data_IF_865116539259
#
_entry.id   IF_865116539259
#
_cell.length_a   1.000
_cell.length_b   1.000
_cell.length_c   1.000
_cell.angle_alpha   90.00
_cell.angle_beta   90.00
_cell.angle_gamma   90.00
#
_symmetry.space_group_name_H-M   'P 1'
#
loop_
_entity.id
_entity.type
_entity.pdbx_description
1 polymer ?
#
# COMPACT_ATOMS: atom_id res chain seq x y z
N UNK A 1 -4.40 6.86 -17.34
CA UNK A 1 -5.10 6.35 -16.48
C UNK A 1 -6.07 5.21 -17.07
N UNK A 2 -5.97 3.94 -16.85
CA UNK A 2 -6.66 2.97 -17.36
C UNK A 2 -7.74 3.38 -17.09
N UNK A 3 -8.75 3.22 -18.50
CA UNK A 3 -10.24 3.73 -19.22
C UNK A 3 -11.14 1.85 -18.89
N UNK A 4 -11.61 1.93 -18.04
CA UNK A 4 -13.01 0.63 -17.62
C UNK A 4 -13.88 0.96 -17.58
N UNK A 5 -15.07 0.54 -18.32
CA UNK A 5 -16.39 0.27 -17.86
C UNK A 5 -16.65 0.58 -17.12
N UNK A 6 -17.46 1.17 -16.09
CA UNK A 6 -18.04 1.41 -14.68
C UNK A 6 -17.02 1.93 -13.62
N UNK A 7 -15.38 2.61 -14.21
CA UNK A 7 -14.68 2.77 -13.16
C UNK A 7 -14.96 4.16 -12.52
N UNK A 8 -15.93 4.94 -13.71
CA UNK A 8 -16.89 6.37 -12.91
C UNK A 8 -17.81 6.48 -11.92
N UNK A 9 -18.31 5.19 -11.58
CA UNK A 9 -19.04 4.65 -10.50
C UNK A 9 -18.27 4.84 -9.11
N UNK A 10 -17.20 3.90 -9.38
CA UNK A 10 -16.45 3.48 -8.39
C UNK A 10 -15.72 4.86 -7.46
N UNK A 11 -14.89 5.50 -8.74
CA UNK A 11 -14.67 6.92 -8.12
C UNK A 11 -15.55 8.23 -7.72
N UNK A 12 -17.20 7.70 -8.19
CA UNK A 12 -17.56 8.54 -7.46
C UNK A 12 -18.33 7.86 -5.97
N UNK A 13 -18.43 6.74 -5.73
CA UNK A 13 -18.44 6.58 -4.43
C UNK A 13 -17.32 6.75 -3.77
N UNK A 14 -15.92 6.24 -3.93
CA UNK A 14 -15.10 6.65 -3.29
C UNK A 14 -15.10 8.35 -2.82
N UNK A 15 -14.80 9.34 -4.10
CA UNK A 15 -15.13 10.67 -3.30
C UNK A 15 -16.11 10.84 -2.83
N UNK A 16 -17.44 10.13 -2.94
CA UNK A 16 -18.62 10.35 -1.62
C UNK A 16 -18.28 9.22 -0.37
N UNK A 17 -17.31 8.95 0.07
CA UNK A 17 -17.10 8.09 0.91
C UNK A 17 -17.51 7.21 1.45
N UNK A 18 -18.27 6.38 0.43
CA UNK A 18 -19.09 5.36 0.56
C UNK A 18 -17.94 3.71 0.63
N UNK A 19 -17.37 4.04 1.39
CA UNK A 19 -16.49 2.76 0.85
C UNK A 19 -16.67 1.21 1.26
N UNK A 20 -17.80 0.94 1.43
CA UNK A 20 -18.46 -0.44 1.13
C UNK A 20 -19.04 -0.51 -0.42
N UNK A 21 -19.86 0.56 -0.49
CA UNK A 21 -20.03 0.68 -1.52
C UNK A 21 -19.15 0.34 -3.03
N UNK A 22 -17.94 1.41 -2.80
CA UNK A 22 -16.89 1.32 -3.44
C UNK A 22 -15.92 -0.51 -3.91
N UNK A 23 -16.10 -0.65 -2.35
CA UNK A 23 -15.62 -2.44 -2.51
C UNK A 23 -16.40 -3.07 -2.86
N UNK A 24 -17.39 -2.99 -3.01
CA UNK A 24 -18.43 -3.80 -3.89
C UNK A 24 -18.05 -3.46 -5.02
N UNK A 25 -17.99 -2.58 -5.86
CA UNK A 25 -17.83 -2.25 -7.44
C UNK A 25 -16.49 -2.69 -7.52
N UNK A 26 -15.57 -2.78 -6.96
CA UNK A 26 -14.28 -3.22 -7.24
C UNK A 26 -14.09 -4.34 -7.34
N UNK A 27 -14.49 -5.02 -6.71
CA UNK A 27 -14.78 -6.60 -6.85
C UNK A 27 -15.07 -6.86 -8.00
N UNK A 28 -16.54 -6.24 -8.52
CA UNK A 28 -17.45 -6.57 -9.71
C UNK A 28 -16.22 -6.46 -11.12
N UNK A 29 -15.39 -5.09 -10.75
CA UNK A 29 -14.58 -4.85 -11.65
C UNK A 29 -13.44 -6.00 -11.60
N UNK A 30 -12.63 -6.19 -10.34
CA UNK A 30 -11.66 -6.97 -10.44
C UNK A 30 -11.75 -8.66 -11.21
N UNK A 31 -13.71 -8.87 -10.80
CA UNK A 31 -13.82 -10.08 -11.39
C UNK A 31 -13.66 -10.01 -12.74
N UNK A 32 -13.79 -9.04 -13.72
CA UNK A 32 -13.88 -8.84 -15.19
C UNK A 32 -13.01 -8.37 -15.81
N UNK A 33 -12.04 -7.63 -14.61
CA UNK A 33 -10.83 -7.10 -15.34
C UNK A 33 -9.35 -8.01 -14.09
N UNK A 34 -9.16 -8.71 -14.02
CA UNK A 34 -8.05 -9.24 -13.13
C UNK A 34 -7.05 -8.98 -13.17
N UNK A 35 -6.59 -9.00 -14.42
CA UNK A 35 -5.14 -7.99 -14.23
C UNK A 35 -5.29 -6.44 -14.50
N UNK A 36 -6.57 -5.97 -13.92
CA UNK A 36 -6.17 -4.40 -14.15
C UNK A 36 -5.18 -4.23 -12.54
N UNK A 37 -4.12 -3.37 -12.71
CA UNK A 37 -3.24 -3.01 -11.85
C UNK A 37 -4.39 -1.94 -11.19
N UNK A 38 -4.77 -1.08 -11.98
CA UNK A 38 -5.32 0.00 -11.25
C UNK A 38 -6.75 -0.28 -10.49
N UNK A 39 -7.30 -1.04 -10.52
CA UNK A 39 -8.65 -1.15 -9.89
C UNK A 39 -8.03 -2.08 -8.82
N UNK A 40 -6.92 -3.33 -8.48
CA UNK A 40 -6.21 -3.24 -7.45
C UNK A 40 -6.00 -2.43 -6.54
N UNK A 41 -4.89 -1.16 -7.37
CA UNK A 41 -4.60 -0.18 -6.38
C UNK A 41 -5.90 0.82 -5.80
N UNK A 42 -6.91 0.92 -6.84
CA UNK A 42 -8.24 1.47 -5.95
C UNK A 42 -8.37 0.80 -4.78
N UNK A 43 -8.69 -0.47 -4.97
CA UNK A 43 -9.22 -1.47 -4.14
C UNK A 43 -8.14 -1.18 -2.61
N UNK A 44 -6.57 -1.48 -2.55
CA UNK A 44 -5.73 -1.11 -1.51
C UNK A 44 -5.79 0.01 -1.31
N UNK A 45 -6.46 1.25 -1.72
CA UNK A 45 -6.83 2.61 -0.88
C UNK A 45 -7.69 2.91 -0.43
N UNK A 46 -8.95 1.93 -0.96
CA UNK A 46 -10.38 2.12 -0.39
C UNK A 46 -10.34 0.95 0.93
N UNK A 47 -9.36 -0.14 0.70
CA UNK A 47 -9.55 -0.85 2.45
C UNK A 47 -8.24 -0.07 3.33
N UNK A 48 -7.66 0.71 3.05
CA UNK A 48 -6.36 1.65 3.98
C UNK A 48 -7.76 3.05 4.43
N UNK A 49 -8.24 3.46 3.66
CA UNK A 49 -9.50 4.39 4.23
C UNK A 49 -10.37 3.68 5.33
N UNK A 50 -10.60 2.49 5.24
CA UNK A 50 -11.35 1.76 5.68
C UNK A 50 -11.01 1.06 7.03
N UNK A 51 -9.16 0.66 7.53
CA UNK A 51 -8.35 0.44 8.27
C UNK A 51 -8.59 -1.14 8.31
N UNK A 52 -8.70 -1.32 6.81
CA UNK A 52 -8.76 -2.98 6.59
C UNK A 52 -7.72 -3.03 6.31
N UNK A 53 -6.20 -2.84 7.24
CA UNK A 53 -4.89 -2.96 6.71
C UNK A 53 -4.62 -4.47 5.48
N UNK A 54 -5.02 -5.41 6.24
CA UNK A 54 -4.93 -6.75 5.72
C UNK A 54 -5.07 -7.08 4.38
N UNK A 55 -6.26 -6.68 3.90
CA UNK A 55 -6.84 -6.93 2.66
C UNK A 55 -6.50 -5.66 2.16
N UNK A 56 -6.41 -4.29 2.49
CA UNK A 56 -5.71 -3.09 1.40
C UNK A 56 -3.87 -3.93 0.83
N UNK A 57 -3.32 -4.55 2.18
CA UNK A 57 -1.85 -4.99 1.45
C UNK A 57 -1.92 -6.06 0.18
N UNK A 58 -3.37 -6.63 0.78
CA UNK A 58 -3.61 -8.05 -0.50
C UNK A 58 -3.60 -7.15 -1.60
N UNK A 59 -4.39 -6.58 -1.75
CA UNK A 59 -5.00 -5.58 -2.99
C UNK A 59 -4.03 -4.74 -3.46
N UNK A 60 -3.08 -4.30 -3.35
CA UNK A 60 -1.32 -3.72 -3.34
C UNK A 60 -0.91 -4.89 -4.10
N UNK A 61 -0.42 -5.80 -2.95
CA UNK A 61 0.19 -6.71 -3.87
C UNK A 61 -0.38 -7.06 -5.34
N UNK A 62 -1.40 -7.41 -5.36
CA UNK A 62 -2.13 -7.75 -6.59
C UNK A 62 -1.53 -6.62 -7.49
N UNK A 63 -1.90 -5.29 -7.20
CA UNK A 63 -1.62 -4.45 -7.73
C UNK A 63 -0.18 -4.63 -8.50
N UNK A 64 0.64 -4.79 -7.81
CA UNK A 64 2.36 -4.77 -7.79
C UNK A 64 2.73 -5.64 -8.81
N UNK A 65 2.00 -6.92 -8.63
CA UNK A 65 1.83 -7.89 -9.52
C UNK A 65 1.67 -7.90 -11.26
N UNK A 66 0.87 -6.85 -11.31
CA UNK A 66 0.19 -7.07 -12.05
C UNK A 66 0.62 -5.72 -13.36
N UNK A 67 1.29 -4.40 -12.32
CA UNK A 67 1.88 -3.66 -12.86
C UNK A 67 3.16 -2.76 -11.72
N UNK A 68 4.56 -3.50 -12.11
CA UNK A 68 5.64 -2.72 -10.79
C UNK A 68 5.79 -1.87 -10.72
N UNK A 69 5.07 -0.82 -11.56
CA UNK A 69 4.98 0.73 -11.27
C UNK A 69 4.17 1.35 -10.33
N UNK A 70 3.51 0.22 -9.28
CA UNK A 70 2.76 0.62 -8.44
C UNK A 70 3.73 0.86 -7.09
N UNK A 71 4.75 0.44 -7.44
CA UNK A 71 6.15 0.24 -6.13
C UNK A 71 6.24 1.58 -5.64
N UNK A 72 6.14 2.16 -6.71
CA UNK A 72 6.51 3.72 -6.19
C UNK A 72 5.13 4.98 -6.60
N UNK A 73 4.30 4.25 -6.40
CA UNK A 73 2.92 5.07 -6.11
C UNK A 73 2.62 5.71 -4.64
N UNK A 74 3.50 7.11 -4.68
CA UNK A 74 3.22 7.57 -3.14
C UNK A 74 2.24 7.60 -1.93
N UNK A 75 0.77 7.41 -2.22
CA UNK A 75 0.12 6.90 -1.93
C UNK A 75 -0.27 5.37 -1.38
N UNK A 76 0.50 4.33 -2.29
CA UNK A 76 0.60 3.02 -1.71
C UNK A 76 1.65 2.58 -0.54
N UNK A 77 2.95 3.55 -0.60
CA UNK A 77 3.94 3.79 0.76
C UNK A 77 3.58 4.52 1.69
N UNK A 78 2.52 5.58 1.36
CA UNK A 78 2.26 6.79 2.50
C UNK A 78 0.97 5.32 3.75
N UNK A 79 0.34 4.75 2.70
CA UNK A 79 -1.03 4.09 3.65
C UNK A 79 0.11 2.64 4.22
N UNK A 80 1.12 2.52 3.16
CA UNK A 80 1.88 1.45 4.19
C UNK A 80 2.34 1.74 5.38
N UNK A 81 3.16 3.07 5.56
CA UNK A 81 3.43 4.15 6.55
C UNK A 81 2.55 3.69 7.79
N UNK A 82 1.09 4.43 7.44
CA UNK A 82 0.11 4.45 8.43
C UNK A 82 -0.20 3.47 8.71
N UNK A 83 -0.29 2.40 8.64
CA UNK A 83 -0.69 1.18 8.50
C UNK A 83 0.36 0.53 10.00
N UNK A 84 1.65 1.20 10.02
CA UNK A 84 2.74 1.20 11.32
C UNK A 84 2.50 1.66 12.39
N UNK A 85 1.09 2.59 12.73
CA UNK A 85 0.44 2.90 14.17
C UNK A 85 -0.29 1.55 14.33
N UNK A 86 -0.59 0.69 13.94
CA UNK A 86 -1.23 0.16 14.52
C UNK A 86 -0.37 -1.46 15.22
N UNK A 87 -1.00 -1.74 16.66
CA UNK A 87 -0.25 -2.56 17.66
C UNK A 87 -0.60 -4.17 17.22
N UNK A 88 -1.95 -4.04 16.23
CA UNK A 88 -2.15 -5.66 15.61
C UNK A 88 -1.80 -6.08 14.64
N UNK A 89 -1.73 -5.15 13.08
CA UNK A 89 -1.12 -4.94 12.12
C UNK A 89 0.07 -4.66 11.40
N UNK A 90 0.52 -3.36 12.34
CA UNK A 90 2.19 -3.19 11.93
C UNK A 90 3.09 -4.38 11.15
N UNK A 91 3.09 -5.31 11.94
CA UNK A 91 4.05 -6.84 11.35
C UNK A 91 3.56 -6.97 9.75
N UNK A 92 2.78 -6.53 8.89
CA UNK A 92 1.96 -7.22 7.92
C UNK A 92 2.39 -6.29 6.82
N UNK A 93 2.27 -4.72 7.38
CA UNK A 93 2.54 -3.62 6.90
C UNK A 93 4.39 -3.50 6.74
N UNK A 94 5.14 -3.93 7.95
CA UNK A 94 6.18 -4.02 7.84
C UNK A 94 6.81 -4.93 7.14
N UNK A 95 6.21 -6.27 6.41
CA UNK A 95 6.82 -7.06 5.79
C UNK A 95 6.58 -6.43 4.32
N UNK A 96 5.77 -5.89 4.05
CA UNK A 96 5.20 -5.26 2.80
C UNK A 96 5.99 -3.68 2.47
N UNK A 97 6.72 -3.21 3.20
CA UNK A 97 7.24 -1.94 3.20
C UNK A 97 9.27 -2.61 2.95
N UNK A 98 9.48 -3.73 3.54
CA UNK A 98 10.55 -4.21 3.30
C UNK A 98 10.36 -5.14 2.01
N UNK A 99 9.65 -6.16 2.04
CA UNK A 99 9.62 -6.73 0.81
C UNK A 99 9.09 -6.54 -0.43
N UNK A 100 8.04 -6.33 -0.70
CA UNK A 100 7.75 -5.64 -1.89
C UNK A 100 7.79 -4.24 -2.08
N UNK A 101 8.08 -3.22 -1.52
CA UNK A 101 8.25 -1.89 -1.71
C UNK A 101 9.57 -1.69 -1.32
N UNK A 102 10.52 -2.32 -0.99
CA UNK A 102 11.49 -2.16 -0.80
C UNK A 102 12.55 -0.88 -1.12
N UNK A 103 13.65 -0.61 -1.86
CA UNK A 103 14.02 0.66 -1.45
C UNK A 103 12.80 1.79 -2.20
N UNK A 104 11.63 1.84 -2.77
CA UNK A 104 10.96 2.65 -3.03
C UNK A 104 10.61 3.28 -1.75
N UNK A 105 10.68 2.93 -0.43
CA UNK A 105 10.10 3.41 0.70
C UNK A 105 10.84 3.90 1.59
N UNK A 106 12.00 3.53 1.12
CA UNK A 106 13.42 4.37 2.05
C UNK A 106 13.02 5.61 2.26
N UNK A 107 13.08 6.91 1.40
CA UNK A 107 13.13 8.09 1.56
C UNK A 107 11.48 8.90 2.52
N UNK A 108 10.35 7.59 2.39
CA UNK A 108 9.50 7.90 3.30
C UNK A 108 9.46 7.17 4.35
N UNK A 109 10.19 6.42 4.82
CA UNK A 109 10.55 5.47 6.01
C UNK A 109 11.91 6.76 7.04
N UNK A 110 12.70 7.20 6.56
CA UNK A 110 13.61 8.37 6.81
C UNK A 110 12.61 9.56 7.20
N UNK A 111 12.18 9.75 6.78
CA UNK A 111 11.25 10.95 7.04
C UNK A 111 10.20 10.89 8.33
N UNK A 112 9.22 9.54 8.04
CA UNK A 112 8.40 8.90 8.95
C UNK A 112 9.48 8.66 10.60
N UNK A 113 10.46 8.57 10.23
CA UNK A 113 11.18 8.03 11.33
C UNK A 113 11.98 9.01 12.19
N UNK A 114 12.42 10.56 11.37
CA UNK A 114 12.46 11.70 11.69
C UNK A 114 11.28 12.19 12.51
N UNK A 115 10.28 12.80 11.31
CA UNK A 115 9.35 13.38 12.10
C UNK A 115 7.85 13.21 12.03
N UNK A 116 7.41 12.27 12.27
CA UNK A 116 6.41 11.32 11.99
C UNK A 116 5.65 12.05 13.38
N UNK A 117 4.33 12.15 13.53
CA UNK A 117 3.60 12.56 14.73
C UNK A 117 3.37 11.55 16.35
N UNK A 118 3.46 10.23 15.25
CA UNK A 118 3.39 9.09 16.59
C UNK A 118 4.67 8.51 16.70
N UNK A 119 4.72 8.32 18.01
CA UNK A 119 6.30 8.05 18.56
C UNK A 119 6.25 6.10 17.93
N UNK A 120 5.29 5.71 17.87
CA UNK A 120 5.18 4.31 17.38
C UNK A 120 5.74 3.94 16.12
N UNK A 121 5.29 4.99 15.12
CA UNK A 121 5.42 5.12 13.70
C UNK A 121 6.83 4.88 13.58
N UNK A 122 7.33 6.34 14.34
CA UNK A 122 8.79 6.85 14.09
C UNK A 122 9.71 5.88 14.94
N UNK A 123 9.54 5.08 15.41
CA UNK A 123 10.22 3.75 16.20
C UNK A 123 10.43 2.85 14.85
N UNK A 124 9.20 3.13 14.14
CA UNK A 124 9.08 1.25 13.77
C UNK A 124 9.54 1.68 12.38
N UNK A 125 9.16 2.85 11.86
CA UNK A 125 9.77 3.13 10.43
C UNK A 125 11.66 3.14 10.69
N UNK A 126 12.21 3.91 12.35
CA UNK A 126 13.84 3.41 12.10
C UNK A 126 14.13 2.04 12.44
N UNK A 127 13.69 1.53 12.96
CA UNK A 127 13.60 -0.44 13.49
C UNK A 127 13.90 -0.86 11.70
N UNK A 128 13.07 -0.25 10.91
CA UNK A 128 12.99 -0.87 9.29
C UNK A 128 14.41 -0.30 8.40
N UNK A 129 14.53 0.53 9.07
CA UNK A 129 15.46 1.58 8.18
C UNK A 129 16.95 0.53 8.83
N UNK A 130 17.24 0.50 9.96
CA UNK A 130 18.46 -0.55 10.33
C UNK A 130 18.67 -1.84 10.09
N UNK A 131 16.95 -2.50 9.96
CA UNK A 131 17.22 -3.67 9.31
C UNK A 131 17.85 -3.82 8.23
N UNK A 132 17.51 -3.03 6.99
CA UNK A 132 18.34 -2.51 5.44
C UNK A 132 19.64 -2.66 5.56
N UNK A 133 20.35 -2.61 6.77
CA UNK A 133 21.79 -2.32 6.67
C UNK A 133 22.61 -3.43 6.49
N UNK A 134 23.80 -3.22 5.88
CA UNK A 134 24.67 -3.72 4.62
C UNK A 134 24.94 -5.34 4.77
N UNK A 135 24.38 -6.09 5.10
CA UNK A 135 23.99 -7.43 4.63
C UNK A 135 23.85 -7.75 2.78
N UNK A 136 23.12 -6.71 2.25
CA UNK A 136 22.24 -6.98 1.41
C UNK A 136 23.06 -6.62 0.19
N UNK A 137 24.47 -6.05 -0.42
CA UNK A 137 25.14 -5.64 -0.83
C UNK A 137 26.60 -6.72 -1.81
N UNK A 138 26.31 -7.67 -0.98
CA UNK A 138 27.14 -9.31 -1.63
C UNK A 138 26.00 -10.41 -2.27
N UNK A 139 25.75 -9.94 -3.47
CA UNK A 139 25.25 -11.08 -4.77
C UNK A 139 25.76 -10.13 -5.89
N UNK A 140 27.25 -10.30 -6.06
CA UNK A 140 27.49 -10.51 -7.75
C UNK A 140 28.31 -11.45 -7.48
N UNK A 141 28.25 -12.75 -7.90
CA UNK A 141 29.07 -13.89 -8.38
C UNK A 141 28.13 -14.79 -9.62
#
# INVERSE_FOLDING_TARGET
MEQLPGIDEVHRLIKAQRRDSALAALKKLAAKYPTSAYVRYLEGNVDFDNLRWVDGVAAYRAALRNDAAYRNAPVVIQNAIRCLVSDRFHGTCQDFLLKDLGEAAVPSLEDAAREHPMASVRTRAAALLRQRGPESRTDSR
#
